data_IF_338919707506
#
_entry.id   IF_338919707506
#
_cell.length_a   1.000
_cell.length_b   1.000
_cell.length_c   1.000
_cell.angle_alpha   90.00
_cell.angle_beta   90.00
_cell.angle_gamma   90.00
#
_symmetry.space_group_name_H-M   'P 1'
#
loop_
_entity.id
_entity.type
_entity.pdbx_description
1 polymer ?
#
# COMPACT_ATOMS: atom_id res chain seq x y z
N UNK A 1 -3.59 2.93 -16.44
CA UNK A 1 -4.37 3.31 -14.72
C UNK A 1 -3.02 3.45 -14.06
N UNK A 2 -2.12 2.37 -13.97
CA UNK A 2 -0.87 2.21 -13.58
C UNK A 2 0.11 2.89 -14.54
N UNK A 3 0.08 3.30 -15.83
CA UNK A 3 0.44 4.08 -16.45
C UNK A 3 0.80 5.94 -16.01
N UNK A 4 -0.51 5.99 -15.16
CA UNK A 4 -0.47 7.45 -14.36
C UNK A 4 0.95 7.38 -13.75
N UNK A 5 0.91 6.56 -12.81
CA UNK A 5 2.04 6.65 -11.84
C UNK A 5 3.29 7.62 -12.33
N UNK A 6 3.83 8.15 -11.14
CA UNK A 6 5.16 8.49 -11.44
C UNK A 6 5.55 8.42 -9.88
N UNK A 7 6.98 8.54 -10.26
CA UNK A 7 8.30 8.39 -8.80
C UNK A 7 7.21 9.24 -7.48
N UNK A 8 7.02 10.06 -7.56
CA UNK A 8 6.01 10.82 -6.93
C UNK A 8 4.98 10.17 -5.76
N UNK A 9 4.58 9.27 -6.42
CA UNK A 9 3.65 8.35 -5.80
C UNK A 9 4.05 7.44 -4.80
N UNK A 10 5.13 7.42 -5.29
CA UNK A 10 5.67 6.19 -4.19
C UNK A 10 6.35 6.60 -2.59
N UNK A 11 6.08 6.26 -2.00
CA UNK A 11 6.69 6.67 -0.30
C UNK A 11 8.03 6.49 -0.17
N UNK A 12 8.84 5.48 -0.48
CA UNK A 12 10.16 5.12 -1.27
C UNK A 12 11.19 5.98 -1.80
N UNK A 13 12.62 6.17 -1.71
CA UNK A 13 13.22 6.94 -2.68
C UNK A 13 13.19 5.26 -3.73
N UNK A 14 12.71 6.15 -4.95
CA UNK A 14 12.77 5.35 -6.30
C UNK A 14 13.30 6.21 -7.18
N UNK A 15 13.69 5.99 -8.50
CA UNK A 15 13.87 6.25 -9.79
C UNK A 15 12.95 5.65 -10.63
N UNK A 16 13.43 6.42 -12.25
CA UNK A 16 12.65 6.10 -13.52
C UNK A 16 12.85 4.92 -13.97
N UNK A 17 14.04 4.27 -13.81
CA UNK A 17 13.90 2.75 -13.53
C UNK A 17 13.00 1.73 -12.75
N UNK A 18 13.42 2.18 -11.64
CA UNK A 18 12.09 1.53 -10.47
C UNK A 18 10.86 1.45 -11.23
N UNK A 19 9.96 2.73 -11.25
CA UNK A 19 9.20 3.28 -11.89
C UNK A 19 8.82 1.98 -13.57
N UNK A 20 9.65 2.48 -14.20
CA UNK A 20 9.48 1.65 -15.45
C UNK A 20 9.41 0.21 -15.23
N UNK A 21 10.14 -1.02 -14.53
CA UNK A 21 10.24 -2.29 -13.92
C UNK A 21 8.53 -2.67 -13.11
N UNK A 22 8.37 -1.48 -12.69
CA UNK A 22 6.99 -2.02 -11.87
C UNK A 22 5.27 -1.47 -13.22
N UNK A 23 5.81 -0.49 -14.02
CA UNK A 23 5.11 -0.84 -14.81
C UNK A 23 5.27 -1.62 -16.18
N UNK A 24 5.86 -2.59 -16.54
CA UNK A 24 6.74 -3.70 -17.10
C UNK A 24 5.89 -5.04 -16.45
N UNK A 25 5.97 -5.10 -15.55
CA UNK A 25 5.20 -5.90 -14.41
C UNK A 25 4.03 -5.89 -14.49
N UNK A 26 2.97 -4.80 -13.78
CA UNK A 26 1.70 -4.37 -14.34
C UNK A 26 1.43 -4.36 -15.71
N UNK A 27 1.89 -4.26 -16.67
CA UNK A 27 1.73 -4.54 -18.19
C UNK A 27 1.55 -6.04 -18.23
N UNK A 28 2.69 -6.86 -18.05
CA UNK A 28 2.91 -7.98 -18.55
C UNK A 28 1.63 -8.41 -17.48
N UNK A 29 1.24 -8.64 -16.41
CA UNK A 29 -0.17 -9.10 -15.56
C UNK A 29 -0.96 -8.66 -15.92
N UNK A 30 -1.60 -7.83 -16.68
CA UNK A 30 -2.91 -7.36 -17.05
C UNK A 30 -3.91 -7.93 -17.49
N UNK A 31 -3.71 -9.19 -17.70
CA UNK A 31 -4.33 -9.99 -18.25
C UNK A 31 -5.06 -10.62 -17.44
N UNK A 32 -4.28 -10.71 -16.19
CA UNK A 32 -4.79 -11.34 -14.58
C UNK A 32 -4.80 -10.54 -13.58
N UNK A 33 -4.39 -9.38 -13.77
CA UNK A 33 -5.07 -8.34 -12.76
C UNK A 33 -5.57 -7.31 -13.29
N UNK A 34 -6.49 -6.96 -13.89
CA UNK A 34 -7.03 -5.87 -14.83
C UNK A 34 -7.78 -4.64 -14.12
N UNK A 35 -7.51 -4.45 -12.75
CA UNK A 35 -8.26 -3.94 -12.34
C UNK A 35 -7.62 -3.58 -10.70
N UNK A 36 -7.37 -2.62 -9.98
CA UNK A 36 -7.75 -2.75 -8.75
C UNK A 36 -8.83 -2.65 -8.03
N UNK A 37 -9.37 -3.00 -6.79
CA UNK A 37 -10.10 -3.09 -5.75
C UNK A 37 -10.27 -1.20 -5.05
N UNK A 38 -10.44 -0.54 -5.49
CA UNK A 38 -10.49 1.16 -4.46
C UNK A 38 -11.90 0.79 -3.97
N UNK A 39 -11.46 1.13 -2.10
CA UNK A 39 -12.57 1.42 -1.74
C UNK A 39 -12.15 3.02 -0.71
N UNK A 40 -10.82 2.83 0.30
CA UNK A 40 -10.78 4.22 0.86
C UNK A 40 -10.15 4.97 -0.39
N UNK A 41 -9.39 4.71 -1.46
CA UNK A 41 -8.55 5.15 -2.33
C UNK A 41 -9.48 5.59 -3.83
N UNK A 42 -9.20 6.56 -4.78
CA UNK A 42 -9.35 6.53 -6.00
C UNK A 42 -8.42 5.32 -6.99
N UNK A 43 -8.54 4.96 -8.18
CA UNK A 43 -7.96 4.23 -8.60
C UNK A 43 -6.06 4.59 -8.94
N UNK A 44 -5.72 5.47 -9.05
CA UNK A 44 -4.56 6.04 -9.22
C UNK A 44 -3.83 5.91 -8.26
N UNK A 45 -4.69 6.02 -6.89
CA UNK A 45 -3.91 5.94 -5.58
C UNK A 45 -3.94 4.82 -5.29
N UNK A 46 -4.96 3.74 -5.23
CA UNK A 46 -5.05 2.04 -5.52
C UNK A 46 -3.62 1.39 -6.04
N UNK A 47 -3.14 2.03 -7.21
CA UNK A 47 -2.74 1.36 -8.01
C UNK A 47 -0.99 2.01 -7.16
N UNK A 48 -1.02 3.42 -6.84
CA UNK A 48 0.23 3.74 -6.00
C UNK A 48 0.27 2.98 -5.27
N UNK A 49 -0.35 2.31 -4.10
CA UNK A 49 -0.75 1.37 -3.35
C UNK A 49 -0.02 0.30 -3.29
N UNK A 50 -0.35 -0.36 -4.63
CA UNK A 50 0.13 -1.61 -5.17
C UNK A 50 1.84 -1.31 -5.08
N UNK A 51 2.22 -0.64 -6.04
CA UNK A 51 3.63 0.17 -6.28
C UNK A 51 4.32 0.34 -4.87
N UNK A 52 3.72 0.83 -3.55
CA UNK A 52 4.03 0.99 -2.85
C UNK A 52 4.62 -0.96 -1.86
N UNK A 53 3.45 -1.39 -2.18
CA UNK A 53 3.82 -2.83 -1.16
C UNK A 53 4.87 -3.52 -2.31
N UNK A 54 4.65 -3.59 -3.73
CA UNK A 54 6.25 -4.11 -4.34
C UNK A 54 7.32 -3.39 -3.85
N UNK A 55 7.48 -1.99 -3.86
CA UNK A 55 8.79 -1.21 -3.30
C UNK A 55 8.81 -1.91 -1.94
N UNK A 56 7.83 -2.04 -1.02
CA UNK A 56 8.37 -2.41 0.51
C UNK A 56 8.96 -4.28 0.67
N UNK A 57 7.85 -4.74 -0.11
CA UNK A 57 8.82 -6.19 -0.76
C UNK A 57 10.04 -6.37 -0.70
N UNK A 58 10.72 -5.24 -2.31
CA UNK A 58 11.94 -6.28 -2.40
C UNK A 58 12.54 -5.04 -1.79
N UNK A 59 12.31 -4.19 -0.16
CA UNK A 59 13.20 -3.11 -0.10
C UNK A 59 14.29 -3.49 1.22
N UNK A 60 14.42 -5.40 1.19
CA UNK A 60 15.24 -6.28 1.71
C UNK A 60 16.43 -6.67 1.41
N UNK A 61 16.58 -6.80 -0.36
CA UNK A 61 17.20 -6.79 -1.32
C UNK A 61 18.53 -5.95 -1.97
N UNK A 62 17.73 -4.64 -1.69
CA UNK A 62 18.12 -3.61 -1.99
C UNK A 62 18.29 -2.42 -1.04
N UNK A 63 19.53 -2.25 -0.45
CA UNK A 63 19.91 -1.44 0.58
C UNK A 63 19.68 0.28 0.13
N UNK A 64 19.25 0.45 -1.18
CA UNK A 64 18.99 1.60 -1.74
C UNK A 64 17.40 2.04 -1.79
N UNK A 65 16.30 1.12 -1.19
CA UNK A 65 15.10 1.43 -1.24
C UNK A 65 14.74 1.69 -0.05
N UNK A 66 15.00 2.91 0.65
CA UNK A 66 14.66 3.37 2.17
C UNK A 66 13.32 3.99 1.60
N UNK A 67 12.45 4.44 2.74
CA UNK A 67 10.97 5.55 3.19
C UNK A 67 11.82 6.49 2.66
N UNK A 68 11.00 7.62 2.17
CA UNK A 68 11.62 8.98 1.96
C UNK A 68 10.78 10.09 2.95
N UNK A 69 12.23 9.90 3.94
CA UNK A 69 11.56 10.56 5.17
C UNK A 69 10.79 11.98 5.15
N UNK A 70 10.72 12.58 4.00
CA UNK A 70 10.11 13.84 3.84
C UNK A 70 8.83 13.29 3.42
N UNK A 71 8.32 12.01 3.30
CA UNK A 71 6.88 11.97 2.96
C UNK A 71 6.22 10.94 3.90
N UNK A 72 7.15 10.02 4.72
CA UNK A 72 6.72 9.72 5.87
C UNK A 72 5.78 10.50 6.92
N UNK A 73 6.33 11.70 7.16
CA UNK A 73 5.95 12.67 8.26
C UNK A 73 4.51 12.69 7.55
N UNK A 74 3.85 13.02 6.19
CA UNK A 74 2.52 13.41 5.67
C UNK A 74 1.61 12.16 6.08
N UNK A 75 2.28 10.55 5.72
CA UNK A 75 1.76 9.46 5.49
C UNK A 75 1.79 8.34 6.50
N UNK A 76 1.53 8.70 7.53
CA UNK A 76 1.68 8.41 8.59
C UNK A 76 0.83 6.87 9.16
N UNK A 77 -0.36 6.67 8.45
CA UNK A 77 -1.22 5.48 8.10
C UNK A 77 -0.13 4.47 7.01
N UNK A 78 -0.19 4.81 6.64
CA UNK A 78 0.91 3.98 5.75
C UNK A 78 2.39 3.82 6.44
N UNK A 79 2.96 4.68 7.01
CA UNK A 79 3.76 4.08 7.32
C UNK A 79 3.98 3.18 8.65
N UNK A 80 3.00 3.45 9.34
CA UNK A 80 2.34 2.80 10.59
C UNK A 80 1.73 1.09 10.23
N UNK A 81 1.37 1.20 9.38
CA UNK A 81 0.78 -0.17 8.33
C UNK A 81 2.34 -0.63 7.63
N UNK A 82 2.99 -0.22 6.99
CA UNK A 82 4.31 -0.57 7.35
C UNK A 82 4.85 -1.65 7.39
N UNK A 83 5.04 -0.45 8.85
CA UNK A 83 5.64 -0.87 10.02
C UNK A 83 4.97 -2.19 11.00
N UNK A 84 3.38 -2.39 10.47
CA UNK A 84 3.18 -3.35 11.19
C UNK A 84 3.37 -4.54 9.99
N UNK A 85 3.23 -4.25 8.89
CA UNK A 85 3.70 -5.66 8.15
C UNK A 85 4.82 -6.39 8.14
N UNK A 86 5.86 -5.42 8.55
CA UNK A 86 7.47 -6.05 8.69
C UNK A 86 6.88 -6.97 10.36
N UNK A 87 6.31 -7.00 10.89
CA UNK A 87 5.93 -8.03 12.31
C UNK A 87 5.46 -9.15 11.55
N UNK A 88 4.87 -9.34 10.70
CA UNK A 88 4.42 -10.82 10.29
C UNK A 88 5.27 -11.48 9.69
N UNK A 89 5.55 -12.73 9.71
CA UNK A 89 6.60 -13.83 9.32
C UNK A 89 6.23 -14.10 7.62
N UNK A 90 4.72 -13.74 7.16
CA UNK A 90 4.87 -14.77 5.66
C UNK A 90 4.78 -13.79 4.72
N UNK A 91 5.21 -12.34 5.32
CA UNK A 91 5.67 -10.75 4.88
C UNK A 91 7.47 -10.79 4.57
N UNK A 92 8.09 -11.39 5.51
CA UNK A 92 9.13 -11.75 5.56
C UNK A 92 9.80 -13.09 4.75
N UNK A 93 8.80 -13.68 4.36
CA UNK A 93 9.28 -15.13 3.50
C UNK A 93 9.45 -14.29 2.09
N UNK A 94 8.44 -13.64 1.77
CA UNK A 94 7.87 -13.16 0.45
C UNK A 94 9.12 -12.04 0.33
N UNK A 95 9.92 -11.38 1.52
CA UNK A 95 10.78 -10.16 0.94
C UNK A 95 11.91 -11.33 0.73
N UNK A 96 12.37 -12.66 1.00
CA UNK A 96 13.34 -13.25 1.01
C UNK A 96 13.30 -13.97 0.36
N UNK A 97 11.98 -14.15 -0.92
CA UNK A 97 12.05 -14.43 -2.30
C UNK A 97 12.24 -13.43 -3.45
N UNK A 98 13.30 -13.61 -4.32
CA UNK A 98 14.27 -12.94 -5.01
C UNK A 98 13.30 -13.59 -6.50
N UNK A 99 12.02 -12.97 -6.66
CA UNK A 99 11.47 -13.31 -7.48
C UNK A 99 10.54 -12.10 -7.95
N UNK A 100 10.75 -10.80 -8.82
CA UNK A 100 9.85 -9.66 -9.01
C UNK A 100 7.86 -10.07 -9.68
N UNK A 101 8.05 -11.62 -10.39
CA UNK A 101 6.72 -11.63 -10.44
C UNK A 101 6.02 -11.82 -9.77
N UNK A 102 6.33 -12.90 -8.65
CA UNK A 102 5.99 -13.51 -7.36
C UNK A 102 5.63 -12.13 -6.18
N UNK A 103 6.63 -11.34 -6.06
CA UNK A 103 6.51 -10.14 -5.19
C UNK A 103 5.26 -9.29 -5.83
N UNK A 104 5.47 -8.91 -6.89
CA UNK A 104 4.18 -8.56 -7.90
C UNK A 104 2.93 -8.83 -7.72
N UNK A 105 2.70 -10.13 -7.59
CA UNK A 105 1.30 -10.81 -7.35
C UNK A 105 1.11 -10.22 -5.75
N UNK A 106 2.43 -10.50 -4.63
CA UNK A 106 1.83 -10.36 -3.15
C UNK A 106 1.23 -8.99 -3.06
N UNK A 107 2.05 -8.03 -3.74
CA UNK A 107 1.82 -6.34 -3.40
C UNK A 107 0.68 -6.09 -3.87
N UNK A 108 -0.06 -6.78 -4.72
CA UNK A 108 -1.39 -6.70 -6.08
C UNK A 108 -2.68 -6.80 -5.11
N UNK A 109 -2.24 -8.06 -3.94
CA UNK A 109 -3.23 -8.91 -3.21
C UNK A 109 -3.43 -7.63 -1.97
N UNK A 110 -2.14 -7.43 -1.86
CA UNK A 110 -1.94 -7.01 -0.39
C UNK A 110 -2.56 -5.90 -0.60
N UNK A 111 -2.23 -4.96 -1.05
CA UNK A 111 -2.91 -3.68 -1.81
C UNK A 111 -4.51 -3.60 -1.93
N UNK A 112 -4.68 -4.12 -2.62
CA UNK A 112 -6.26 -4.69 -2.34
C UNK A 112 -6.85 -4.51 -1.06
N UNK A 113 -6.44 -6.12 -0.48
CA UNK A 113 -7.13 -6.49 0.55
C UNK A 113 -6.57 -5.16 2.46
N UNK A 114 -5.77 -4.87 2.11
CA UNK A 114 -5.38 -4.05 3.22
C UNK A 114 -6.29 -2.65 2.83
N UNK A 115 -6.53 -2.08 1.81
CA UNK A 115 -7.62 -0.69 1.20
C UNK A 115 -8.83 -1.19 1.38
N UNK A 116 -9.21 -2.61 1.41
CA UNK A 116 -10.89 -3.09 1.90
C UNK A 116 -10.80 -3.11 3.71
N UNK A 117 -9.51 -3.50 4.23
CA UNK A 117 -9.04 -3.99 5.47
C UNK A 117 -9.38 -2.49 6.49
N UNK A 118 -9.07 -1.64 5.67
CA UNK A 118 -9.31 0.05 6.22
C UNK A 118 -9.97 0.85 6.26
N UNK A 119 -10.79 0.17 4.89
CA UNK A 119 -12.40 0.90 5.16
C UNK A 119 -13.30 -0.24 5.99
N UNK A 120 -13.41 -0.99 5.95
CA UNK A 120 -14.20 -1.47 7.01
C UNK A 120 -14.02 -1.84 8.46
N UNK A 121 -12.84 -1.12 8.91
CA UNK A 121 -12.31 -0.95 10.44
C UNK A 121 -12.65 0.15 10.61
N UNK A 122 -12.64 1.76 9.91
CA UNK A 122 -13.39 2.60 9.97
C UNK A 122 -14.61 2.63 9.46
N UNK A 123 -15.47 2.61 8.80
CA UNK A 123 -16.45 1.71 8.58
C UNK A 123 -17.27 2.39 9.75
N UNK A 124 -16.84 0.77 10.59
CA UNK A 124 -17.27 0.28 11.95
C UNK A 124 -17.01 1.06 12.90
N UNK A 125 -16.92 2.05 12.56
CA UNK A 125 -15.70 2.62 13.86
C UNK A 125 -16.74 3.89 13.95
N UNK A 126 -16.73 4.83 15.31
CA UNK A 126 -17.22 5.85 15.47
C UNK A 126 -16.76 7.45 14.88
N UNK A 127 -15.47 6.85 13.91
CA UNK A 127 -15.09 7.80 12.71
C UNK A 127 -15.37 7.44 11.48
N UNK A 128 -16.28 6.67 10.97
CA UNK A 128 -17.05 6.64 9.48
C UNK A 128 -17.19 8.05 8.60
N UNK A 129 -16.73 8.74 9.39
CA UNK A 129 -16.28 10.22 8.37
C UNK A 129 -15.49 10.46 7.92
N UNK A 130 -14.36 9.69 8.46
CA UNK A 130 -12.98 9.51 7.75
C UNK A 130 -12.97 9.17 6.46
N UNK A 131 -13.97 8.48 6.27
CA UNK A 131 -14.62 8.01 4.95
C UNK A 131 -14.98 8.38 3.62
N UNK A 132 -15.05 10.01 4.14
CA UNK A 132 -16.04 10.70 2.83
C UNK A 132 -14.69 11.23 2.25
N UNK A 133 -14.92 11.41 0.87
CA UNK A 133 -14.22 12.18 0.19
C UNK A 133 -13.75 13.67 0.94
N UNK A 134 -12.41 13.51 0.88
CA UNK A 134 -11.78 14.56 1.59
C UNK A 134 -10.69 15.49 0.65
N UNK A 135 -10.12 15.34 -0.37
CA UNK A 135 -9.61 15.43 -1.19
C UNK A 135 -9.70 16.05 -2.72
N UNK A 136 -9.56 16.94 -3.33
CA UNK A 136 -9.46 17.25 -4.73
C UNK A 136 -8.32 16.71 -5.13
N UNK A 137 -7.47 16.22 -4.28
CA UNK A 137 -5.97 16.14 -4.87
C UNK A 137 -5.97 14.66 -4.79
N UNK A 138 -4.91 13.86 -5.56
CA UNK A 138 -4.64 12.46 -5.16
C UNK A 138 -3.91 12.13 -3.72
N UNK A 139 -4.07 11.26 -2.63
CA UNK A 139 -3.65 11.26 -1.52
C UNK A 139 -2.12 11.28 -1.91
N UNK A 140 -1.21 10.36 -2.44
CA UNK A 140 0.16 10.15 -2.91
C UNK A 140 0.70 11.33 -2.75
N UNK A 141 -0.31 12.28 -3.87
CA UNK A 141 0.51 13.57 -4.47
C UNK A 141 -0.28 14.93 -3.18
N UNK A 142 -0.67 14.21 -2.21
CA UNK A 142 -1.26 15.76 -1.11
C UNK A 142 0.18 16.17 -0.45
N UNK A 143 1.13 15.55 -0.33
CA UNK A 143 2.51 16.45 0.12
C UNK A 143 2.73 17.57 -0.81
N UNK A 144 2.36 17.65 -1.96
CA UNK A 144 2.59 18.64 -3.02
C UNK A 144 2.28 19.69 -3.01
N UNK A 145 1.38 20.20 -2.00
CA UNK A 145 0.45 21.15 -1.81
C UNK A 145 0.89 21.37 -0.57
N UNK A 146 1.26 22.63 -0.70
CA UNK A 146 1.22 23.48 0.23
C UNK A 146 -0.13 23.74 1.99
N UNK A 147 -0.47 23.85 1.24
CA UNK A 147 -1.91 23.88 2.14
C UNK A 147 -1.72 22.29 3.32
N UNK A 148 -1.27 21.88 2.45
CA UNK A 148 -1.13 19.61 3.67
C UNK A 148 -0.09 19.92 4.44
N UNK A 149 0.74 20.90 4.46
CA UNK A 149 2.12 20.78 4.96
C UNK A 149 1.88 21.56 6.47
N UNK A 150 1.27 22.08 6.36
CA UNK A 150 1.39 22.89 8.14
C UNK A 150 0.47 21.82 9.16
N UNK A 151 1.39 21.93 10.16
CA UNK A 151 0.82 20.38 11.04
C UNK A 151 -0.22 20.25 11.51
N UNK A 152 -1.20 21.48 11.29
CA UNK A 152 -2.82 22.04 11.48
C UNK A 152 -3.80 21.41 11.27
N UNK A 153 -3.14 20.92 9.58
CA UNK A 153 -4.10 20.79 8.68
C UNK A 153 -4.88 19.27 8.92
N UNK A 154 -6.38 19.72 8.22
CA UNK A 154 -7.50 18.56 8.76
C UNK A 154 -6.82 17.32 8.50
N UNK A 155 -5.83 16.92 7.42
CA UNK A 155 -5.43 15.91 7.00
C UNK A 155 -4.57 15.06 8.20
N UNK A 156 -3.23 15.31 8.18
CA UNK A 156 -2.51 14.99 9.56
C UNK A 156 -3.76 14.93 10.85
N UNK A 157 -4.47 15.39 10.95
CA UNK A 157 -5.13 15.10 12.05
C UNK A 157 -5.76 13.92 11.72
N UNK A 158 -6.58 13.96 10.67
CA UNK A 158 -7.61 12.59 10.10
C UNK A 158 -6.47 11.34 9.86
N UNK A 159 -5.26 11.63 9.77
CA UNK A 159 -4.77 10.38 9.82
C UNK A 159 -4.21 10.06 10.86
N UNK A 160 -3.99 10.64 12.16
CA UNK A 160 -3.94 10.73 13.56
C UNK A 160 -4.88 9.70 14.41
N UNK A 161 -6.43 10.15 13.86
CA UNK A 161 -7.38 9.84 14.10
C UNK A 161 -7.80 8.18 13.91
N UNK A 162 -7.36 8.18 12.39
CA UNK A 162 -7.49 6.90 11.80
C UNK A 162 -6.23 5.94 12.68
N UNK A 163 -5.24 6.31 12.45
CA UNK A 163 -4.18 5.47 13.23
C UNK A 163 -4.75 4.68 15.19
N UNK A 164 -5.09 5.98 15.59
CA UNK A 164 -5.70 5.65 16.65
C UNK A 164 -6.52 4.36 17.01
N UNK A 165 -7.28 4.06 16.36
CA UNK A 165 -8.68 3.50 15.82
C UNK A 165 -7.69 1.88 15.52
N UNK A 166 -7.10 2.10 13.71
CA UNK A 166 -6.62 0.91 13.17
C UNK A 166 -5.45 -0.08 14.76
N UNK A 167 -4.74 0.75 14.80
CA UNK A 167 -3.55 0.37 16.15
C UNK A 167 -4.86 -0.21 17.73
N UNK A 168 -5.74 0.43 17.96
CA UNK A 168 -6.48 -0.54 18.93
C UNK A 168 -6.83 -1.73 17.79
N UNK A 169 -7.61 -1.64 17.33
CA UNK A 169 -7.98 -3.31 16.25
C UNK A 169 -7.05 -3.99 16.03
N UNK A 170 -5.53 -3.75 15.55
CA UNK A 170 -4.36 -4.96 15.07
C UNK A 170 -3.97 -4.91 16.65
N UNK A 171 -4.22 -4.68 17.70
CA UNK A 171 -4.01 -4.83 19.59
C UNK A 171 -4.99 -5.81 19.88
N UNK A 172 -5.98 -5.35 19.42
CA UNK A 172 -7.08 -6.42 20.34
C UNK A 172 -7.71 -7.52 19.25
N UNK A 173 -7.48 -7.48 18.31
CA UNK A 173 -8.18 -8.63 17.14
C UNK A 173 -6.34 -9.29 16.91
N UNK A 174 -6.97 -10.59 16.01
CA UNK A 174 -6.02 -10.41 15.05
C UNK A 174 -6.00 -10.64 13.44
N UNK A 175 -7.05 -9.60 13.39
CA UNK A 175 -7.62 -9.71 11.79
C UNK A 175 -6.77 -9.09 10.98
N UNK A 176 -5.47 -8.03 11.26
CA UNK A 176 -5.12 -7.33 10.44
C UNK A 176 -3.98 -8.23 9.94
N UNK A 177 -3.66 -9.26 10.79
CA UNK A 177 -2.59 -10.58 10.52
C UNK A 177 -3.49 -11.93 10.00
N UNK A 178 -4.44 -11.85 10.14
CA UNK A 178 -5.04 -12.60 9.42
C UNK A 178 -5.40 -11.97 7.86
N UNK A 179 -5.86 -11.39 7.60
CA UNK A 179 -6.20 -10.29 6.03
C UNK A 179 -4.93 -10.16 5.76
N UNK A 180 -3.82 -10.28 5.86
CA UNK A 180 -2.45 -10.22 5.37
C UNK A 180 -2.04 -11.47 4.54
N UNK A 181 -2.00 -12.77 5.75
CA UNK A 181 -1.65 -14.12 5.48
C UNK A 181 -2.72 -14.73 4.44
N UNK A 182 -4.73 -14.11 4.67
CA UNK A 182 -4.76 -14.65 3.76
C UNK A 182 -4.81 -13.87 2.04
N UNK A 183 -4.14 -12.61 2.31
CA UNK A 183 -3.35 -11.89 0.99
C UNK A 183 -2.69 -12.41 0.25
N UNK A 184 -1.28 -12.86 0.96
CA UNK A 184 -0.21 -13.42 0.64
C UNK A 184 -0.55 -15.14 -0.02
N UNK A 185 -1.70 -15.75 0.80
CA UNK A 185 -1.63 -17.01 0.38
C UNK A 185 -2.63 -17.15 -0.82
N UNK A 186 -3.36 -16.21 -1.44
CA UNK A 186 -4.03 -15.91 -2.55
C UNK A 186 -3.24 -15.74 -3.72
N UNK A 187 -2.00 -15.12 -3.29
CA UNK A 187 -0.88 -14.76 -4.67
C UNK A 187 -0.12 -15.81 -4.47
N UNK A 188 0.05 -16.49 -3.97
CA UNK A 188 0.95 -17.97 -3.99
C UNK A 188 -0.09 -18.78 -5.07
N UNK A 189 -1.21 -19.19 -4.66
CA UNK A 189 -1.95 -19.96 -5.20
C UNK A 189 -2.35 -19.26 -6.73
N UNK A 190 -2.39 -17.53 -6.72
CA UNK A 190 -2.48 -17.66 -8.18
C UNK A 190 -1.03 -17.09 -8.84
N UNK A 191 -0.31 -17.26 -8.11
CA UNK A 191 1.31 -17.37 -8.70
C UNK A 191 1.32 -18.79 -9.47
N UNK A 192 1.10 -19.56 -8.67
CA UNK A 192 1.37 -21.09 -9.20
C UNK A 192 0.85 -21.73 -10.29
N UNK A 193 -0.67 -20.90 -10.12
CA UNK A 193 -1.94 -21.37 -11.20
C UNK A 193 -1.20 -20.84 -12.38
N UNK A 194 -0.74 -19.75 -12.87
CA UNK A 194 -0.45 -18.97 -13.67
C UNK A 194 1.01 -18.75 -14.21
N UNK A 195 2.32 -19.23 -13.40
CA UNK A 195 3.80 -19.27 -14.21
C UNK A 195 4.20 -20.73 -13.79
N UNK A 196 3.92 -21.65 -13.23
CA UNK A 196 4.46 -23.04 -12.79
C UNK A 196 3.74 -24.18 -13.32
N UNK A 197 2.77 -23.85 -14.24
CA UNK A 197 1.91 -24.68 -15.06
C UNK A 197 2.03 -24.22 -16.23
#
# INVERSE_FOLDING_TARGET
MFEQLQVEHSLFYIDQDHMNRFKNLAAKWQSIFPDVCAKCLNNVDAWANVLNNWVFLKSQQTDELILNPSKAIYYSINTFLLDELQKIQIIQKVKECENDDFQYFAAFHLGNAIDLWVYDTLEKSAESDLLKPQNRIPYYLAFLDDDFQTDNALFHKNQTRAIKILAQVIRSQNCFRITVSSAVNRAVDMYDHYVTK
#
